data_IF_730687309733
#
_entry.id   IF_730687309733
#
_cell.length_a   1.000
_cell.length_b   1.000
_cell.length_c   1.000
_cell.angle_alpha   90.00
_cell.angle_beta   90.00
_cell.angle_gamma   90.00
#
_symmetry.space_group_name_H-M   'P 1'
#
loop_
_entity.id
_entity.type
_entity.pdbx_description
1 polymer ?
#
# COMPACT_ATOMS: atom_id res chain seq x y z
N UNK A 1 1.20 -25.53 -16.84
CA UNK A 1 0.55 -26.82 -16.09
C UNK A 1 1.81 -28.03 -15.94
N UNK A 2 2.92 -28.20 -16.91
CA UNK A 2 3.82 -28.50 -16.51
C UNK A 2 4.92 -28.59 -15.29
N UNK A 3 5.01 -27.61 -14.89
CA UNK A 3 5.39 -26.91 -13.62
C UNK A 3 5.01 -27.61 -11.88
N UNK A 4 3.85 -27.49 -12.15
CA UNK A 4 2.37 -27.99 -11.03
C UNK A 4 2.93 -29.14 -11.01
N UNK A 5 2.79 -30.48 -11.97
CA UNK A 5 3.40 -31.67 -11.45
C UNK A 5 4.86 -32.10 -10.94
N UNK A 6 6.09 -31.29 -11.29
CA UNK A 6 7.38 -31.10 -10.67
C UNK A 6 7.36 -30.96 -9.26
N UNK A 7 6.51 -29.36 -8.73
CA UNK A 7 6.92 -29.80 -7.19
C UNK A 7 5.78 -29.80 -6.58
N UNK A 8 4.70 -31.18 -7.23
CA UNK A 8 4.08 -32.36 -6.15
C UNK A 8 4.93 -33.36 -5.77
N UNK A 9 5.86 -33.83 -7.14
CA UNK A 9 7.09 -34.46 -7.41
C UNK A 9 7.92 -34.80 -5.79
N UNK A 10 8.55 -33.06 -6.00
CA UNK A 10 9.76 -32.64 -5.25
C UNK A 10 9.30 -32.77 -3.75
N UNK A 11 7.54 -32.62 -3.28
CA UNK A 11 7.22 -32.33 -2.04
C UNK A 11 6.97 -34.29 -1.95
N UNK A 12 6.66 -35.32 -2.75
CA UNK A 12 6.38 -36.24 -2.77
C UNK A 12 8.14 -37.34 -2.31
N UNK A 13 9.23 -36.84 -2.73
CA UNK A 13 10.70 -37.63 -2.80
C UNK A 13 11.17 -36.60 -1.67
N UNK A 14 10.64 -35.28 -1.02
CA UNK A 14 11.62 -35.06 0.22
C UNK A 14 10.53 -35.35 1.57
N UNK A 15 9.09 -35.87 1.50
CA UNK A 15 8.26 -36.08 2.17
C UNK A 15 8.89 -36.86 3.72
N UNK A 16 10.33 -37.44 4.00
CA UNK A 16 10.35 -38.21 4.93
C UNK A 16 12.22 -37.57 5.48
N UNK A 17 12.64 -37.16 4.32
CA UNK A 17 14.21 -36.47 4.50
C UNK A 17 13.93 -35.33 5.84
N UNK A 18 15.03 -35.47 6.05
CA UNK A 18 16.41 -34.44 7.05
C UNK A 18 17.07 -33.43 7.13
N UNK A 19 17.19 -33.63 5.61
CA UNK A 19 18.21 -32.90 4.91
C UNK A 19 17.82 -31.48 4.69
N UNK A 20 18.70 -30.46 4.88
CA UNK A 20 18.17 -28.67 5.18
C UNK A 20 17.59 -28.59 3.61
N UNK A 21 18.96 -29.28 3.10
CA UNK A 21 18.79 -28.62 1.48
C UNK A 21 17.05 -28.99 0.71
N UNK A 22 16.75 -30.42 1.15
CA UNK A 22 15.54 -30.81 0.67
C UNK A 22 14.40 -30.54 1.54
N UNK A 23 14.77 -29.80 2.57
CA UNK A 23 13.74 -29.02 3.20
C UNK A 23 13.14 -27.59 2.43
N UNK A 24 14.19 -26.98 2.56
CA UNK A 24 14.25 -25.64 1.69
C UNK A 24 13.21 -25.60 0.44
N UNK A 25 13.80 -27.08 -0.51
CA UNK A 25 13.26 -27.32 -1.67
C UNK A 25 11.87 -27.82 -1.67
N UNK A 26 11.70 -28.88 -0.36
CA UNK A 26 9.87 -28.78 -0.27
C UNK A 26 9.23 -27.66 0.26
N UNK A 27 9.72 -26.55 1.05
CA UNK A 27 9.26 -24.89 1.67
C UNK A 27 8.66 -24.43 0.40
N UNK A 28 10.35 -24.37 -0.94
CA UNK A 28 9.92 -23.44 -2.19
C UNK A 28 8.81 -23.89 -3.15
N UNK A 29 8.26 -25.88 -2.90
CA UNK A 29 7.41 -26.43 -3.64
C UNK A 29 5.85 -25.87 -3.05
N UNK A 30 5.93 -25.74 -1.51
CA UNK A 30 4.58 -25.51 -1.07
C UNK A 30 4.56 -24.04 -1.34
N UNK A 31 5.47 -22.99 -1.57
CA UNK A 31 4.80 -21.58 -2.14
C UNK A 31 4.38 -21.52 -3.60
N UNK A 32 5.34 -22.08 -4.23
CA UNK A 32 4.87 -22.32 -5.53
C UNK A 32 3.59 -22.96 -5.89
N UNK A 33 3.16 -24.13 -5.25
CA UNK A 33 1.74 -24.50 -5.39
C UNK A 33 0.45 -23.38 -4.16
N UNK A 34 1.06 -22.25 -4.15
CA UNK A 34 -0.10 -21.36 -3.10
C UNK A 34 -0.60 -22.06 -2.13
N UNK A 35 0.39 -22.95 -1.42
CA UNK A 35 0.48 -23.66 -0.27
C UNK A 35 1.03 -23.29 1.20
N UNK A 36 1.19 -21.84 1.66
CA UNK A 36 2.05 -21.19 2.53
C UNK A 36 1.66 -21.81 4.37
N UNK A 37 0.37 -22.65 4.04
CA UNK A 37 0.68 -23.22 5.46
C UNK A 37 1.28 -24.40 5.64
N UNK A 38 0.99 -25.22 4.92
CA UNK A 38 2.05 -26.02 4.75
C UNK A 38 3.48 -26.43 4.90
N UNK A 39 3.74 -24.73 3.94
CA UNK A 39 5.48 -24.55 3.86
C UNK A 39 5.52 -23.83 5.34
N UNK A 40 4.79 -23.69 6.24
CA UNK A 40 5.06 -22.82 8.09
C UNK A 40 5.08 -24.32 8.46
N UNK A 41 4.49 -25.55 8.48
CA UNK A 41 4.56 -26.57 9.20
C UNK A 41 5.72 -27.59 8.68
N UNK A 42 6.03 -26.99 8.32
CA UNK A 42 7.86 -27.49 7.67
C UNK A 42 8.17 -27.44 8.35
N UNK A 43 8.52 -25.57 8.28
CA UNK A 43 9.34 -24.66 9.17
C UNK A 43 9.40 -25.47 10.73
N UNK A 44 8.01 -25.58 11.19
CA UNK A 44 7.72 -25.16 12.64
C UNK A 44 8.35 -26.83 13.05
N UNK A 45 8.20 -27.85 12.53
CA UNK A 45 8.37 -29.31 12.51
C UNK A 45 10.09 -29.68 12.57
N UNK A 46 11.19 -28.53 11.37
CA UNK A 46 12.58 -28.73 11.12
C UNK A 46 13.35 -27.57 11.97
N UNK A 47 12.66 -26.39 12.83
CA UNK A 47 13.31 -25.75 12.34
C UNK A 47 14.68 -25.54 12.86
N UNK A 48 15.08 -26.65 13.94
CA UNK A 48 16.68 -26.71 14.20
C UNK A 48 17.42 -27.07 13.24
N UNK A 49 16.96 -28.01 12.40
CA UNK A 49 17.74 -28.47 11.04
C UNK A 49 18.20 -27.20 10.55
N UNK A 50 16.92 -26.18 9.88
CA UNK A 50 16.66 -25.29 9.08
C UNK A 50 17.75 -23.51 9.75
N UNK A 51 17.60 -24.02 10.87
CA UNK A 51 18.18 -22.79 11.56
C UNK A 51 20.09 -22.74 11.01
N UNK A 52 20.58 -23.94 10.30
CA UNK A 52 22.09 -24.01 9.81
C UNK A 52 21.91 -22.65 8.69
N UNK A 53 20.60 -22.74 7.97
CA UNK A 53 20.69 -21.17 7.11
C UNK A 53 19.93 -19.74 7.71
N UNK A 54 19.98 -19.45 8.87
CA UNK A 54 19.36 -18.59 9.19
C UNK A 54 18.79 -17.39 8.52
N UNK A 55 20.05 -17.15 7.95
CA UNK A 55 19.16 -15.89 6.93
C UNK A 55 18.13 -15.98 5.85
N UNK A 56 18.18 -17.46 5.56
CA UNK A 56 17.14 -17.92 4.49
C UNK A 56 15.96 -18.09 4.96
N UNK A 57 16.24 -18.96 6.17
CA UNK A 57 14.57 -19.35 7.08
C UNK A 57 13.98 -17.93 7.22
N UNK A 58 14.77 -17.07 7.92
CA UNK A 58 14.09 -15.88 8.43
C UNK A 58 13.03 -14.94 7.29
N UNK A 59 13.63 -14.80 5.73
CA UNK A 59 12.80 -14.49 5.20
C UNK A 59 12.23 -14.93 4.92
N UNK A 60 12.29 -16.19 4.65
CA UNK A 60 10.95 -17.49 3.94
C UNK A 60 9.72 -17.38 5.04
N UNK A 61 9.86 -17.42 6.21
CA UNK A 61 8.73 -17.60 7.36
C UNK A 61 8.10 -16.11 7.74
N UNK A 62 9.28 -15.40 7.66
CA UNK A 62 8.52 -13.60 7.39
C UNK A 62 7.77 -13.53 6.16
N UNK A 63 7.73 -13.93 4.91
CA UNK A 63 7.59 -13.55 3.92
C UNK A 63 6.17 -14.32 3.60
N UNK A 64 5.94 -15.60 4.34
CA UNK A 64 4.88 -16.37 4.42
C UNK A 64 4.19 -15.81 5.30
N UNK A 65 4.37 -15.83 6.75
CA UNK A 65 3.00 -14.93 7.61
C UNK A 65 2.57 -13.23 6.67
N UNK A 66 3.42 -12.96 5.98
CA UNK A 66 2.82 -11.93 5.24
C UNK A 66 1.39 -11.97 4.57
N UNK A 67 2.32 -13.11 3.51
CA UNK A 67 1.48 -13.65 2.79
C UNK A 67 -0.09 -14.34 3.02
N UNK A 68 -0.19 -14.75 4.25
CA UNK A 68 -1.19 -15.09 5.11
C UNK A 68 -2.31 -14.17 6.00
N UNK A 69 -1.59 -12.59 5.67
CA UNK A 69 -2.21 -11.31 6.54
C UNK A 69 -2.24 -11.91 7.82
N UNK A 70 -0.76 -12.29 8.45
CA UNK A 70 -0.48 -12.61 9.93
C UNK A 70 0.71 -11.80 10.38
N UNK A 71 -0.04 -10.26 10.17
CA UNK A 71 1.09 -9.54 11.09
C UNK A 71 1.63 -9.66 12.05
N UNK A 72 1.01 -10.09 13.01
CA UNK A 72 1.31 -9.73 14.63
C UNK A 72 2.32 -11.15 14.58
N UNK A 73 2.16 -12.21 14.17
CA UNK A 73 2.69 -13.40 14.51
C UNK A 73 4.10 -13.11 13.40
N UNK A 74 4.09 -12.39 12.16
CA UNK A 74 5.46 -11.76 11.72
C UNK A 74 6.30 -11.23 12.56
N UNK A 75 5.59 -10.07 13.09
CA UNK A 75 5.96 -9.34 14.24
C UNK A 75 6.90 -9.98 15.87
N UNK A 76 5.82 -10.75 15.89
CA UNK A 76 6.75 -12.03 17.05
C UNK A 76 7.90 -12.91 16.59
N UNK A 77 7.89 -13.55 15.29
CA UNK A 77 8.71 -14.47 14.56
C UNK A 77 10.18 -13.02 14.34
N UNK A 78 9.80 -11.73 13.88
CA UNK A 78 11.05 -10.84 14.24
C UNK A 78 11.46 -11.08 15.12
N UNK A 79 11.16 -10.13 16.11
CA UNK A 79 11.64 -10.34 17.83
C UNK A 79 12.23 -11.22 18.00
N UNK A 80 11.81 -12.37 18.23
CA UNK A 80 12.49 -13.85 18.00
C UNK A 80 13.40 -13.90 17.09
N UNK A 81 13.44 -13.58 16.04
CA UNK A 81 14.76 -13.31 15.37
C UNK A 81 16.03 -12.77 16.08
N UNK A 82 15.44 -11.12 16.31
CA UNK A 82 16.27 -10.15 16.68
C UNK A 82 17.11 -10.51 18.13
N UNK A 83 16.47 -11.28 18.92
CA UNK A 83 17.08 -11.75 20.24
C UNK A 83 17.90 -13.11 19.91
N UNK A 84 18.65 -13.26 18.76
CA UNK A 84 19.62 -14.42 18.29
C UNK A 84 21.17 -13.41 18.43
N UNK A 85 21.89 -14.38 18.53
CA UNK A 85 23.21 -13.93 19.02
C UNK A 85 23.56 -13.99 17.56
N UNK A 86 24.01 -12.74 16.57
CA UNK A 86 24.44 -12.43 15.04
C UNK A 86 25.61 -12.24 15.56
N UNK A 87 27.01 -12.86 14.33
CA UNK A 87 27.90 -12.50 14.55
C UNK A 87 28.57 -11.20 13.10
N UNK A 88 27.46 -11.09 12.20
CA UNK A 88 27.34 -10.58 10.90
C UNK A 88 26.79 -9.36 11.14
N UNK A 89 26.89 -8.30 10.10
CA UNK A 89 26.27 -7.02 9.77
C UNK A 89 25.32 -7.49 8.91
N UNK A 90 25.13 -8.33 8.06
CA UNK A 90 24.58 -8.70 7.30
C UNK A 90 22.93 -9.24 7.89
N UNK A 91 23.23 -9.72 8.63
CA UNK A 91 22.10 -10.82 9.37
C UNK A 91 21.47 -9.53 9.77
N UNK A 92 21.92 -8.51 10.66
CA UNK A 92 21.17 -7.06 11.07
C UNK A 92 20.62 -6.23 10.28
N UNK A 93 21.39 -6.06 8.93
CA UNK A 93 20.58 -5.37 7.81
C UNK A 93 19.26 -6.23 6.95
N UNK A 94 19.49 -7.38 7.12
CA UNK A 94 18.29 -8.00 6.60
C UNK A 94 17.04 -8.22 7.61
N UNK A 95 17.31 -8.14 8.86
CA UNK A 95 16.41 -8.00 10.04
C UNK A 95 15.51 -6.40 9.94
N UNK A 96 16.54 -5.57 9.51
CA UNK A 96 16.16 -4.12 9.34
C UNK A 96 14.79 -4.15 8.31
N UNK A 97 16.03 -4.65 7.22
CA UNK A 97 14.59 -4.68 5.88
C UNK A 97 13.60 -5.78 5.88
N UNK A 98 13.73 -6.75 7.16
CA UNK A 98 12.23 -7.66 7.36
C UNK A 98 11.00 -6.30 8.13
N UNK A 99 11.92 -5.93 8.93
CA UNK A 99 10.99 -4.65 9.67
C UNK A 99 10.08 -3.80 8.71
N UNK A 100 10.78 -3.57 8.00
CA UNK A 100 10.02 -2.68 6.79
C UNK A 100 9.23 -2.79 5.78
N UNK A 101 9.72 -4.18 5.49
CA UNK A 101 8.65 -5.09 4.89
C UNK A 101 7.53 -5.44 5.47
N UNK A 102 7.35 -5.93 6.69
CA UNK A 102 6.07 -6.43 7.56
C UNK A 102 5.33 -4.80 7.63
N UNK A 103 6.14 -3.60 7.99
CA UNK A 103 5.14 -2.90 8.17
C UNK A 103 4.57 -2.05 6.45
N UNK A 104 5.09 -2.33 5.60
CA UNK A 104 4.90 -1.96 4.50
C UNK A 104 3.90 -2.66 4.46
N UNK A 105 3.81 -4.18 4.22
CA UNK A 105 2.68 -4.70 3.48
C UNK A 105 1.53 -4.85 4.74
N UNK A 106 1.58 -4.14 5.75
CA UNK A 106 0.36 -4.30 6.63
C UNK A 106 -0.14 -2.53 6.35
N UNK A 107 0.40 -1.63 5.92
CA UNK A 107 -0.03 -0.58 5.67
C UNK A 107 -0.85 -0.89 4.23
N UNK A 108 -0.01 -1.74 3.72
CA UNK A 108 -0.86 -1.86 2.00
C UNK A 108 -2.02 -2.65 2.22
N UNK A 109 -2.27 -3.18 3.10
CA UNK A 109 -3.52 -4.12 3.71
C UNK A 109 -4.60 -3.19 3.89
N UNK A 110 -3.99 -2.86 5.08
CA UNK A 110 -5.18 -1.47 5.67
C UNK A 110 -5.79 -0.75 4.91
N UNK A 111 -4.82 -0.55 3.44
CA UNK A 111 -5.61 0.58 2.33
C UNK A 111 -6.12 -0.42 1.61
N UNK A 112 -5.85 -1.65 1.32
CA UNK A 112 -6.35 -1.99 0.50
C UNK A 112 -7.95 -2.75 0.92
N UNK A 113 -8.60 -3.17 2.13
CA UNK A 113 -9.48 -3.61 2.42
C UNK A 113 -10.77 -2.32 1.55
N UNK A 114 -11.33 -3.53 0.88
CA UNK A 114 -12.63 -2.20 0.24
C UNK A 114 -13.60 -2.29 1.48
N UNK A 115 -13.84 -0.93 1.85
CA UNK A 115 -14.91 -0.20 2.40
C UNK A 115 -16.03 -0.58 2.44
N UNK A 116 -16.99 -1.48 3.17
CA UNK A 116 -18.28 -1.56 2.71
C UNK A 116 -19.11 -0.61 2.87
N UNK A 117 -20.29 0.27 2.31
CA UNK A 117 -20.64 1.20 1.79
C UNK A 117 -20.85 2.18 3.34
N UNK A 118 -21.53 1.28 4.67
CA UNK A 118 -21.81 2.09 5.45
C UNK A 118 -20.46 2.67 6.23
N UNK A 119 -19.08 1.88 6.13
CA UNK A 119 -18.13 2.15 6.69
C UNK A 119 -17.36 3.60 5.95
N UNK A 120 -17.83 4.07 4.27
CA UNK A 120 -17.66 4.62 3.80
C UNK A 120 -18.43 6.04 4.13
N UNK A 121 -19.65 6.05 4.17
CA UNK A 121 -20.51 6.84 4.83
C UNK A 121 -19.85 7.19 6.17
N UNK A 122 -19.18 6.55 6.95
CA UNK A 122 -19.07 6.63 8.40
C UNK A 122 -17.81 7.77 8.08
N UNK A 123 -16.68 7.14 7.25
CA UNK A 123 -15.77 7.94 7.28
C UNK A 123 -15.01 9.32 6.48
N UNK A 124 -16.52 9.25 5.29
CA UNK A 124 -16.80 10.59 4.92
C UNK A 124 -17.16 11.94 5.90
N UNK A 125 -18.03 11.14 6.79
CA UNK A 125 -18.66 12.34 7.95
C UNK A 125 -17.64 12.33 8.95
N UNK A 126 -16.69 11.89 9.33
CA UNK A 126 -15.98 12.01 9.91
C UNK A 126 -15.42 12.78 10.44
N UNK A 127 -15.14 13.54 11.77
CA UNK A 127 -13.95 14.88 11.54
C UNK A 127 -12.73 14.52 11.85
N UNK A 128 -12.25 13.61 11.71
CA UNK A 128 -10.95 13.27 11.54
C UNK A 128 -10.38 13.01 10.10
N UNK A 129 -9.63 13.92 9.60
CA UNK A 129 -9.29 13.93 8.24
C UNK A 129 -8.69 12.96 7.68
N UNK A 130 -8.00 11.79 8.16
CA UNK A 130 -7.09 10.74 7.76
C UNK A 130 -8.37 9.64 7.50
N UNK A 131 -10.06 9.77 8.16
CA UNK A 131 -10.59 8.96 7.79
C UNK A 131 -11.10 9.51 6.65
N UNK A 132 -11.47 10.57 7.00
CA UNK A 132 -12.41 11.36 5.41
C UNK A 132 -11.75 11.04 3.86
N UNK A 133 -9.80 11.14 4.30
CA UNK A 133 -9.30 10.51 3.05
C UNK A 133 -9.25 9.72 2.89
N UNK A 134 -9.63 8.45 3.49
CA UNK A 134 -9.70 6.54 2.96
C UNK A 134 -10.91 6.61 2.85
N UNK A 135 -12.26 7.35 3.45
CA UNK A 135 -13.28 7.51 3.02
C UNK A 135 -13.26 7.48 0.99
N UNK A 136 -12.89 9.19 0.78
CA UNK A 136 -12.74 9.79 -0.57
C UNK A 136 -11.77 8.81 -1.72
N UNK A 137 -10.28 7.64 -0.77
CA UNK A 137 -9.98 7.30 -1.79
C UNK A 137 -10.39 5.88 -2.08
N UNK A 138 -11.43 5.11 -1.53
CA UNK A 138 -11.88 4.08 -1.85
C UNK A 138 -13.19 4.37 -2.36
N UNK A 139 -13.21 5.61 -2.96
CA UNK A 139 -14.57 6.08 -4.04
C UNK A 139 -14.12 5.98 -4.95
N UNK A 140 -12.43 5.85 -5.54
CA UNK A 140 -12.04 5.38 -6.81
C UNK A 140 -12.72 4.65 -7.89
N UNK A 141 -13.02 3.40 -7.34
CA UNK A 141 -13.66 2.28 -8.33
C UNK A 141 -15.15 2.13 -8.00
N UNK A 142 -15.57 3.11 -7.34
CA UNK A 142 -17.09 3.40 -6.87
C UNK A 142 -18.23 4.59 -7.98
N UNK A 143 -19.47 4.09 -7.96
CA UNK A 143 -19.97 4.65 -8.40
C UNK A 143 -20.44 6.04 -7.35
N UNK A 144 -20.26 7.10 -7.73
CA UNK A 144 -20.03 8.21 -6.92
C UNK A 144 -21.74 8.56 -6.19
N UNK A 145 -22.78 8.37 -7.60
CA UNK A 145 -24.55 8.68 -7.05
C UNK A 145 -24.87 8.55 -5.36
N UNK A 146 -24.55 7.42 -4.36
CA UNK A 146 -25.07 7.17 -3.00
C UNK A 146 -24.10 8.24 -2.28
N UNK A 147 -22.91 8.57 -2.72
CA UNK A 147 -22.40 9.69 -1.85
C UNK A 147 -22.26 11.09 -1.62
N UNK A 148 -23.17 11.75 -3.12
CA UNK A 148 -22.70 12.95 -3.19
C UNK A 148 -23.60 13.99 -1.92
N UNK A 149 -24.06 13.85 -1.48
CA UNK A 149 -24.62 14.47 0.04
C UNK A 149 -23.42 14.21 0.93
N UNK A 150 -22.70 13.81 1.02
CA UNK A 150 -21.69 13.65 2.06
C UNK A 150 -20.87 14.25 1.30
N UNK A 151 -20.17 14.34 -0.12
CA UNK A 151 -19.12 14.79 -0.87
C UNK A 151 -19.43 16.14 -0.66
N UNK A 152 -20.53 16.36 -1.29
CA UNK A 152 -21.51 17.92 -1.04
C UNK A 152 -21.22 18.69 0.73
N UNK A 153 -21.60 17.94 1.54
CA UNK A 153 -20.99 18.20 3.15
C UNK A 153 -19.77 18.57 3.15
N UNK A 154 -18.93 17.97 2.87
CA UNK A 154 -17.25 17.70 3.16
C UNK A 154 -17.12 18.84 2.18
N UNK A 155 -17.12 19.81 0.77
CA UNK A 155 -17.09 20.62 0.01
C UNK A 155 -17.41 21.93 0.81
N UNK A 156 -18.48 21.88 1.29
CA UNK A 156 -19.42 23.23 1.65
C UNK A 156 -18.88 23.39 3.29
N UNK A 157 -18.40 21.94 4.19
CA UNK A 157 -18.37 22.72 5.72
C UNK A 157 -16.81 22.21 6.40
N UNK A 158 -16.33 21.11 5.77
CA UNK A 158 -15.09 20.52 6.05
C UNK A 158 -14.26 22.07 6.09
N UNK A 159 -13.40 21.70 7.81
CA UNK A 159 -12.19 22.93 7.81
C UNK A 159 -11.34 23.39 6.90
N UNK A 160 -11.02 22.35 6.49
CA UNK A 160 -9.55 22.68 5.39
C UNK A 160 -9.97 22.44 4.23
N UNK A 161 -9.46 23.68 3.36
CA UNK A 161 -9.64 23.48 1.79
C UNK A 161 -8.81 22.56 1.38
N UNK A 162 -7.76 22.28 1.82
CA UNK A 162 -7.02 21.04 0.59
C UNK A 162 -8.29 19.46 0.83
N UNK A 163 -8.72 19.42 1.92
CA UNK A 163 -9.90 18.54 1.72
C UNK A 163 -11.33 18.83 1.19
N UNK A 164 -12.10 19.79 1.01
CA UNK A 164 -12.94 20.85 -0.06
C UNK A 164 -12.40 20.03 -1.20
N UNK A 165 -10.81 20.89 -1.51
CA UNK A 165 -10.62 20.26 -3.26
C UNK A 165 -10.00 19.25 -3.01
N UNK A 166 -9.75 18.65 -2.65
CA UNK A 166 -9.85 17.33 -3.06
C UNK A 166 -10.99 16.23 -3.21
N UNK A 167 -12.02 16.66 -2.58
CA UNK A 167 -13.32 15.90 -2.37
C UNK A 167 -13.93 16.58 -3.98
N UNK A 168 -13.58 17.86 -4.42
CA UNK A 168 -14.18 18.77 -5.78
C UNK A 168 -13.05 17.53 -6.78
N UNK A 169 -12.38 17.50 -6.41
CA UNK A 169 -11.21 16.65 -7.56
C UNK A 169 -11.70 15.06 -7.72
N UNK A 170 -12.36 14.47 -6.96
CA UNK A 170 -12.72 13.32 -6.64
C UNK A 170 -13.82 13.17 -8.24
N UNK A 171 -14.68 14.38 -8.04
CA UNK A 171 -16.01 14.28 -8.99
C UNK A 171 -15.42 14.79 -10.43
N UNK A 172 -14.01 15.66 -10.61
CA UNK A 172 -13.82 16.02 -11.81
C UNK A 172 -12.86 14.73 -12.11
N UNK A 173 -12.39 13.79 -11.66
CA UNK A 173 -11.64 12.73 -12.44
C UNK A 173 -12.65 11.77 -12.18
N UNK A 174 -14.06 11.72 -11.61
CA UNK A 174 -15.19 11.00 -12.49
C UNK A 174 -15.84 11.51 -13.78
N UNK A 175 -15.58 12.59 -14.00
CA UNK A 175 -16.43 13.45 -15.55
C UNK A 175 -17.78 13.67 -14.70
N UNK A 176 -18.20 14.17 -13.78
CA UNK A 176 -19.07 14.25 -12.97
C UNK A 176 -20.17 15.70 -13.62
N UNK A 177 -21.04 15.48 -14.08
CA UNK A 177 -21.88 16.76 -14.97
C UNK A 177 -22.88 17.93 -14.53
N UNK A 178 -22.95 17.45 -13.18
CA UNK A 178 -23.97 17.80 -12.65
C UNK A 178 -23.32 19.30 -12.08
N UNK A 179 -24.04 20.55 -11.78
CA UNK A 179 -23.55 21.46 -10.58
C UNK A 179 -23.44 20.97 -9.63
N UNK A 180 -22.14 21.11 -8.73
CA UNK A 180 -22.04 21.31 -7.60
C UNK A 180 -22.10 22.82 -6.66
N UNK A 181 -21.54 22.61 -5.42
CA UNK A 181 -21.43 24.00 -4.64
C UNK A 181 -20.22 23.31 -4.14
N UNK A 182 -19.14 24.44 -3.94
CA UNK A 182 -17.83 24.23 -3.39
C UNK A 182 -17.19 26.05 -2.92
N UNK A 183 -16.92 25.51 -1.50
CA UNK A 183 -16.80 26.83 -0.78
C UNK A 183 -15.03 26.42 -0.51
N UNK A 184 -14.88 27.98 -1.53
CA UNK A 184 -13.27 28.39 -1.49
C UNK A 184 -12.97 29.32 -0.48
N UNK A 185 -11.63 29.75 -0.29
CA UNK A 185 -11.55 30.82 0.67
C UNK A 185 -12.08 32.46 0.67
N UNK A 186 -12.34 32.31 -0.97
CA UNK A 186 -12.83 33.52 -1.75
C UNK A 186 -14.17 33.48 -1.64
N UNK A 187 -14.85 32.10 -1.27
CA UNK A 187 -16.47 32.31 -1.31
C UNK A 187 -16.80 30.94 -1.93
N UNK A 188 -18.16 31.03 -1.93
CA UNK A 188 -18.89 30.16 -2.58
C UNK A 188 -19.30 30.29 -4.07
N UNK A 189 -18.54 28.97 -4.65
CA UNK A 189 -18.82 28.34 -6.43
C UNK A 189 -19.98 27.69 -6.70
N UNK A 190 -20.09 28.14 -7.79
CA UNK A 190 -20.87 27.18 -8.28
C UNK A 190 -19.82 26.20 -9.19
N UNK A 191 -19.89 25.26 -9.40
CA UNK A 191 -19.35 24.13 -10.95
C UNK A 191 -19.76 22.81 -11.47
N UNK A 192 -19.06 23.04 -12.32
CA UNK A 192 -19.37 21.49 -13.02
C UNK A 192 -18.38 20.83 -13.46
N UNK A 193 -18.00 19.75 -12.06
CA UNK A 193 -17.00 19.25 -11.96
C UNK A 193 -16.70 18.63 -13.60
N UNK A 194 -16.93 18.52 -14.47
CA UNK A 194 -16.74 17.46 -16.00
C UNK A 194 -16.05 18.66 -16.57
N UNK A 195 -16.17 19.98 -16.28
CA UNK A 195 -16.06 21.36 -17.13
C UNK A 195 -14.54 21.80 -16.57
N UNK A 196 -14.54 21.23 -15.30
CA UNK A 196 -13.20 21.69 -14.71
C UNK A 196 -12.07 20.73 -15.42
N UNK A 197 -10.70 21.75 -15.65
CA UNK A 197 -9.65 21.01 -16.07
C UNK A 197 -8.96 20.61 -14.70
N UNK A 198 -8.36 18.89 -14.53
CA UNK A 198 -7.55 18.76 -13.53
C UNK A 198 -6.26 19.82 -13.61
N UNK A 199 -6.04 20.13 -12.11
CA UNK A 199 -4.83 20.45 -11.91
C UNK A 199 -3.32 20.14 -12.74
N UNK A 200 -3.66 19.12 -12.55
CA UNK A 200 -2.46 17.54 -13.01
C UNK A 200 -2.72 17.74 -14.58
N UNK A 201 -3.34 18.42 -15.34
CA UNK A 201 -3.27 18.73 -16.70
C UNK A 201 -1.82 17.97 -17.18
N UNK A 202 -1.52 16.68 -17.70
CA UNK A 202 -0.51 16.10 -17.63
C UNK A 202 0.48 17.16 -19.01
N UNK A 203 -0.29 18.15 -20.15
CA UNK A 203 0.95 18.74 -21.01
C UNK A 203 1.37 20.02 -20.26
N UNK A 204 0.66 20.58 -19.68
CA UNK A 204 0.89 21.82 -19.10
C UNK A 204 1.91 21.93 -17.95
N UNK A 205 1.86 20.43 -16.70
CA UNK A 205 2.70 20.25 -15.75
C UNK A 205 4.06 19.95 -16.43
N UNK A 206 3.84 18.80 -17.35
CA UNK A 206 4.86 18.33 -17.73
C UNK A 206 6.04 19.34 -18.55
N UNK A 207 5.19 20.63 -19.71
CA UNK A 207 6.37 21.23 -19.83
C UNK A 207 6.68 22.34 -19.11
N UNK A 208 6.17 22.44 -17.96
CA UNK A 208 6.98 23.40 -16.62
C UNK A 208 8.03 22.30 -16.13
N UNK A 209 7.82 21.31 -15.82
CA UNK A 209 9.00 20.34 -15.81
C UNK A 209 9.79 20.26 -16.57
N UNK A 210 9.70 19.89 -17.48
CA UNK A 210 10.34 19.67 -18.78
C UNK A 210 11.34 20.77 -19.08
N UNK A 211 10.72 22.01 -18.69
CA UNK A 211 11.32 23.39 -19.23
C UNK A 211 12.54 23.20 -17.55
N UNK A 212 12.40 22.93 -16.36
CA UNK A 212 12.73 23.22 -15.65
C UNK A 212 14.41 22.26 -15.26
N UNK A 213 13.62 21.24 -15.76
CA UNK A 213 14.48 19.76 -15.83
C UNK A 213 15.57 20.12 -16.26
N UNK A 214 15.60 21.07 -17.80
CA UNK A 214 16.20 21.18 -18.51
C UNK A 214 17.27 22.38 -17.87
N UNK A 215 16.78 23.32 -17.26
CA UNK A 215 17.40 24.41 -16.71
C UNK A 215 18.17 24.20 -15.23
N UNK A 216 17.51 23.14 -14.42
CA UNK A 216 18.39 22.73 -13.49
C UNK A 216 18.62 21.21 -13.24
N UNK A 217 19.97 20.60 -13.43
CA UNK A 217 20.22 19.85 -13.69
C UNK A 217 20.29 18.71 -11.91
N UNK A 218 19.92 19.33 -10.75
CA UNK A 218 19.70 18.89 -9.13
C UNK A 218 18.81 18.28 -9.48
N UNK A 219 18.44 16.78 -9.10
CA UNK A 219 17.10 16.55 -8.53
C UNK A 219 16.37 16.53 -7.81
N UNK A 220 17.05 17.28 -6.51
CA UNK A 220 16.52 17.58 -5.34
C UNK A 220 15.81 19.11 -5.33
N UNK A 221 16.43 20.07 -5.86
CA UNK A 221 15.79 21.09 -6.25
C UNK A 221 14.44 21.00 -7.06
N UNK A 222 14.29 20.01 -8.36
CA UNK A 222 13.23 19.42 -8.95
C UNK A 222 12.19 19.19 -8.28
N UNK A 223 12.31 18.23 -7.12
CA UNK A 223 11.75 17.56 -6.53
C UNK A 223 11.20 18.84 -5.27
N UNK A 224 11.83 19.50 -5.23
CA UNK A 224 11.14 20.54 -4.33
C UNK A 224 10.32 21.26 -4.50
N UNK A 225 10.77 21.90 -5.91
CA UNK A 225 9.93 22.35 -6.78
C UNK A 225 8.84 22.18 -7.26
N UNK A 226 8.88 20.83 -7.53
CA UNK A 226 7.30 20.32 -7.66
C UNK A 226 5.98 20.12 -6.05
N UNK A 227 7.26 19.73 -5.37
CA UNK A 227 6.56 19.87 -4.12
C UNK A 227 5.90 21.61 -3.39
N UNK A 228 6.53 22.51 -3.95
CA UNK A 228 6.17 23.87 -4.01
C UNK A 228 4.83 24.14 -4.86
N UNK A 229 4.83 23.66 -6.37
CA UNK A 229 3.81 23.83 -6.97
C UNK A 229 2.56 23.19 -6.60
N UNK A 230 2.78 22.03 -5.93
CA UNK A 230 1.47 20.77 -5.62
C UNK A 230 1.26 21.80 -4.26
N UNK A 231 1.95 21.83 -3.45
CA UNK A 231 1.46 22.87 -1.98
C UNK A 231 0.72 24.03 -2.60
N UNK A 232 1.46 24.74 -3.30
CA UNK A 232 0.69 26.23 -3.77
C UNK A 232 -0.58 25.38 -4.67
N UNK A 233 -0.86 25.17 -5.86
CA UNK A 233 -2.27 24.91 -6.02
C UNK A 233 -2.88 24.02 -4.99
N UNK A 234 -2.88 23.29 -3.95
CA UNK A 234 -3.48 22.59 -2.85
C UNK A 234 -4.04 23.71 -1.45
N UNK A 235 -3.24 24.88 -1.37
CA UNK A 235 -3.44 26.10 -0.85
C UNK A 235 -3.73 27.50 -1.35
N UNK A 236 -3.46 27.53 -2.45
CA UNK A 236 -4.12 28.53 -3.05
C UNK A 236 -5.64 28.76 -3.91
#
# INVERSE_FOLDING_TARGET
MVDKKNYELVIKLTENTSIPSDLFYRIASFVALNKPLEALKVIEKHREILAGQLPILMKIEIELLISLERFEDAKRQLKYYEELPYFSQEAEERLKSLALLITKAEKENYSHRPLDEEKIHEYLKSPKEEFVLAGLQSLKDKDLRPYLEDLESIMLKHAKQSIRSFTLMTLVDKKWDQKVRFLHEEGLLEVVPKDLKPPFAPLELKEVIQKKTERYKDPVIIDNSISILSSYIIYS
#
